data_IF_030238636304
#
_entry.id   IF_030238636304
#
_cell.length_a   1.000
_cell.length_b   1.000
_cell.length_c   1.000
_cell.angle_alpha   90.00
_cell.angle_beta   90.00
_cell.angle_gamma   90.00
#
_symmetry.space_group_name_H-M   'P 1'
#
loop_
_entity.id
_entity.type
_entity.pdbx_description
1 polymer ?
#
# COMPACT_ATOMS: atom_id res chain seq x y z
N UNK A 1 78.69 20.64 -30.91
CA UNK A 1 77.38 21.28 -31.00
C UNK A 1 76.57 19.97 -31.68
N UNK A 2 76.37 19.16 -29.90
CA UNK A 2 75.94 17.60 -29.69
C UNK A 2 74.44 18.55 -29.19
N UNK A 3 73.03 18.07 -30.26
CA UNK A 3 71.89 17.91 -29.60
C UNK A 3 71.84 16.97 -29.09
N UNK A 4 71.06 16.29 -28.30
CA UNK A 4 70.52 15.48 -27.43
C UNK A 4 68.92 15.71 -27.58
N UNK A 5 68.30 14.64 -28.38
CA UNK A 5 66.96 14.26 -28.36
C UNK A 5 66.46 13.33 -27.36
N UNK A 6 65.76 13.81 -26.17
CA UNK A 6 65.02 13.11 -25.51
C UNK A 6 64.43 12.46 -25.62
N UNK A 7 64.01 11.36 -26.04
CA UNK A 7 62.00 10.68 -26.31
C UNK A 7 61.65 10.11 -24.77
N UNK A 8 60.50 11.14 -24.84
CA UNK A 8 59.53 10.32 -23.97
C UNK A 8 58.41 9.44 -24.33
N UNK A 9 59.13 8.46 -23.07
CA UNK A 9 58.02 7.17 -23.40
C UNK A 9 56.77 7.73 -22.59
N UNK A 10 55.77 7.89 -23.20
CA UNK A 10 54.41 7.50 -22.31
C UNK A 10 54.02 6.37 -22.22
N UNK A 11 53.44 5.59 -21.03
CA UNK A 11 53.27 4.50 -20.63
C UNK A 11 51.47 4.59 -20.35
N UNK A 12 50.67 4.11 -21.56
CA UNK A 12 49.64 4.23 -20.92
C UNK A 12 49.30 2.94 -20.09
N UNK A 13 48.87 3.19 -18.81
CA UNK A 13 48.30 2.39 -18.08
C UNK A 13 46.68 2.16 -18.41
N UNK A 14 46.45 0.80 -18.71
CA UNK A 14 44.74 0.14 -18.88
C UNK A 14 43.94 0.46 -17.46
N UNK A 15 43.45 1.01 -17.20
CA UNK A 15 42.78 0.41 -15.73
C UNK A 15 41.35 -0.29 -16.24
N UNK A 16 42.07 -1.75 -16.25
CA UNK A 16 40.56 -2.40 -16.69
C UNK A 16 39.67 -2.02 -14.91
N UNK A 17 38.91 -1.64 -15.47
CA UNK A 17 37.61 -1.11 -14.02
C UNK A 17 36.64 -2.29 -14.10
N UNK A 18 36.82 -3.19 -13.39
CA UNK A 18 35.94 -4.33 -13.00
C UNK A 18 34.29 -3.99 -12.83
N UNK A 19 33.53 -4.50 -14.18
CA UNK A 19 32.46 -4.20 -14.35
C UNK A 19 31.69 -4.68 -13.17
N UNK A 20 31.14 -4.88 -12.03
CA UNK A 20 30.72 -5.60 -11.21
C UNK A 20 29.02 -5.58 -12.38
N UNK A 21 28.87 -6.78 -12.72
CA UNK A 21 27.18 -6.82 -13.08
C UNK A 21 26.42 -7.41 -11.83
N UNK A 22 26.21 -6.59 -10.76
CA UNK A 22 25.28 -7.07 -10.00
C UNK A 22 23.66 -7.75 -10.76
N UNK A 23 24.43 -8.50 -10.94
CA UNK A 23 22.68 -9.50 -11.07
C UNK A 23 21.71 -9.14 -10.28
N UNK A 24 20.38 -8.33 -10.59
CA UNK A 24 19.65 -7.96 -9.41
C UNK A 24 18.65 -9.10 -9.73
N UNK A 25 18.62 -9.70 -8.14
CA UNK A 25 17.46 -9.21 -7.75
C UNK A 25 17.20 -8.33 -6.96
N UNK A 26 16.06 -7.43 -7.33
CA UNK A 26 15.51 -6.15 -6.90
C UNK A 26 15.26 -6.43 -5.44
N UNK A 27 16.79 -5.86 -4.86
CA UNK A 27 16.46 -5.56 -3.32
C UNK A 27 15.73 -4.13 -3.18
N UNK A 28 15.22 -4.29 -2.27
CA UNK A 28 14.02 -3.36 -1.95
C UNK A 28 14.58 -2.38 -0.34
N UNK A 29 16.00 -2.41 -0.67
CA UNK A 29 16.44 -1.64 0.99
C UNK A 29 15.61 -0.05 1.26
N UNK A 30 15.00 -1.01 2.15
CA UNK A 30 14.46 0.24 3.10
C UNK A 30 12.69 0.17 2.63
N UNK A 31 11.98 -0.64 1.45
CA UNK A 31 11.17 -0.03 0.54
C UNK A 31 9.90 -1.52 0.86
N UNK A 32 8.67 -1.30 1.52
CA UNK A 32 8.01 -2.19 1.25
C UNK A 32 7.24 -2.47 0.33
N UNK A 33 7.44 -1.52 -0.66
CA UNK A 33 7.01 -1.61 -2.24
C UNK A 33 7.19 -0.58 -3.08
N UNK A 34 7.10 -0.94 -4.39
CA UNK A 34 7.22 0.04 -5.47
C UNK A 34 6.24 -0.44 -6.13
N UNK A 35 5.41 1.04 -6.54
CA UNK A 35 4.23 1.06 -7.12
C UNK A 35 4.73 2.32 -8.79
N UNK A 36 4.49 2.44 -9.33
CA UNK A 36 4.89 3.16 -10.58
C UNK A 36 6.37 3.74 -10.41
N UNK A 37 7.50 3.09 -9.82
CA UNK A 37 8.70 3.60 -10.26
C UNK A 37 8.93 4.25 -8.61
N UNK A 38 7.91 4.88 -7.91
CA UNK A 38 8.07 5.21 -6.36
C UNK A 38 8.00 4.71 -5.88
N UNK A 39 8.79 4.16 -4.47
CA UNK A 39 8.84 3.50 -3.29
C UNK A 39 7.81 3.94 -2.48
N UNK A 40 6.73 3.12 -1.83
CA UNK A 40 6.95 2.92 -0.19
C UNK A 40 7.99 2.43 0.69
N UNK A 41 8.49 3.83 1.51
CA UNK A 41 9.28 2.82 2.84
C UNK A 41 8.61 2.18 3.67
N UNK A 42 9.47 1.54 3.91
CA UNK A 42 9.25 0.24 5.35
C UNK A 42 8.74 1.74 6.69
N UNK A 43 9.50 2.47 6.82
CA UNK A 43 9.31 4.14 7.94
C UNK A 43 7.88 4.55 7.64
N UNK A 44 7.80 4.96 6.44
CA UNK A 44 6.22 5.39 5.83
C UNK A 44 5.45 4.36 6.09
N UNK A 45 5.49 3.13 6.05
CA UNK A 45 4.60 2.22 6.61
C UNK A 45 4.41 1.85 8.08
N UNK A 46 5.27 1.84 8.82
CA UNK A 46 5.57 1.60 10.32
C UNK A 46 4.79 3.14 10.75
N UNK A 47 5.20 4.40 10.04
CA UNK A 47 4.74 5.51 10.42
C UNK A 47 3.19 5.72 10.56
N UNK A 48 2.43 5.11 9.69
CA UNK A 48 0.76 4.66 9.57
C UNK A 48 0.39 3.71 10.27
N UNK A 49 0.86 2.33 10.77
CA UNK A 49 1.00 1.46 11.41
C UNK A 49 0.79 1.99 13.16
N UNK A 50 2.18 2.82 13.55
CA UNK A 50 1.50 3.56 14.78
C UNK A 50 1.11 4.94 15.18
N UNK A 51 0.79 5.10 13.84
CA UNK A 51 -0.81 6.08 14.13
C UNK A 51 -1.94 5.53 14.95
N UNK A 52 -1.94 4.08 13.89
CA UNK A 52 -3.34 3.66 14.09
C UNK A 52 -3.20 3.13 15.80
N UNK A 53 -2.23 2.44 15.64
CA UNK A 53 -1.65 1.86 17.57
C UNK A 53 -1.95 2.91 18.40
N UNK A 54 -1.73 4.16 18.39
CA UNK A 54 -1.45 4.97 19.28
C UNK A 54 -3.18 5.79 19.06
N UNK A 55 -3.79 5.90 18.18
CA UNK A 55 -5.30 6.13 18.16
C UNK A 55 -5.80 4.91 18.99
N UNK A 56 -5.38 3.34 18.90
CA UNK A 56 -6.19 2.35 19.46
C UNK A 56 -5.93 2.37 20.98
N UNK A 57 -5.03 2.70 21.53
CA UNK A 57 -4.41 3.06 22.68
C UNK A 57 -5.27 4.06 23.31
N UNK A 58 -5.17 5.16 22.65
CA UNK A 58 -6.05 6.01 23.33
C UNK A 58 -7.60 6.00 23.72
N UNK A 59 -8.17 5.03 22.69
CA UNK A 59 -9.52 4.61 22.49
C UNK A 59 -9.78 3.45 23.73
N UNK A 60 -8.70 2.84 23.65
CA UNK A 60 -9.03 1.69 24.74
C UNK A 60 -7.78 2.05 25.98
N UNK A 61 -8.09 2.49 27.21
CA UNK A 61 -7.29 2.71 28.01
C UNK A 61 -6.39 1.50 28.99
N UNK A 62 -7.98 0.76 29.23
CA UNK A 62 -7.45 -0.61 29.82
C UNK A 62 -6.68 -1.85 28.83
N UNK A 63 -5.50 -1.97 29.43
CA UNK A 63 -4.23 -2.85 29.22
C UNK A 63 -5.01 -4.35 28.82
N UNK A 64 -5.73 -5.09 28.71
CA UNK A 64 -6.78 -6.68 28.76
C UNK A 64 -7.06 -6.13 27.22
N UNK A 65 -7.83 -4.96 27.36
CA UNK A 65 -8.71 -5.00 26.05
C UNK A 65 -7.84 -4.46 24.99
N UNK A 66 -6.75 -3.42 25.76
CA UNK A 66 -5.98 -3.02 24.44
C UNK A 66 -4.99 -4.21 23.86
N UNK A 67 -4.30 -4.89 24.61
CA UNK A 67 -3.99 -6.63 24.06
C UNK A 67 -4.50 -7.41 23.28
N UNK A 68 -6.25 -7.27 23.72
CA UNK A 68 -7.14 -8.20 22.46
C UNK A 68 -6.79 -7.27 21.23
N UNK A 69 -7.27 -6.14 21.34
CA UNK A 69 -6.93 -5.44 20.22
C UNK A 69 -5.81 -5.50 19.17
N UNK A 70 -4.57 -5.64 19.74
CA UNK A 70 -3.77 -5.93 19.09
C UNK A 70 -3.87 -7.09 18.20
N UNK A 71 -4.28 -8.50 19.03
CA UNK A 71 -4.31 -9.52 18.86
C UNK A 71 -5.48 -9.69 17.21
N UNK A 72 -6.33 -9.15 17.41
CA UNK A 72 -7.29 -9.29 16.85
C UNK A 72 -6.93 -7.95 15.40
N UNK A 73 -6.17 -7.40 15.03
CA UNK A 73 -5.36 -6.58 14.24
C UNK A 73 -3.69 -7.01 14.24
N UNK A 74 -2.92 -8.29 14.30
CA UNK A 74 -2.08 -8.41 14.02
C UNK A 74 -1.78 -8.87 12.40
N UNK A 75 -2.82 -8.44 11.33
CA UNK A 75 -2.42 -8.36 9.93
C UNK A 75 -2.04 -6.65 9.71
N UNK A 76 -2.42 -6.07 10.59
CA UNK A 76 -2.53 -4.24 10.52
C UNK A 76 -1.42 -3.83 9.55
N UNK A 77 -0.09 -3.94 9.60
CA UNK A 77 1.07 -3.87 8.62
C UNK A 77 0.80 -4.09 7.35
N UNK A 78 0.26 -5.52 7.00
CA UNK A 78 0.26 -6.04 5.44
C UNK A 78 -0.98 -5.34 5.07
N UNK A 79 -1.98 -4.82 5.84
CA UNK A 79 -3.39 -4.27 5.26
C UNK A 79 -3.30 -2.97 5.25
N UNK A 80 -2.46 -2.16 5.72
CA UNK A 80 -2.10 -0.64 5.58
C UNK A 80 -1.31 -0.57 4.63
N UNK A 81 -0.15 -1.51 4.06
CA UNK A 81 0.39 -1.51 2.87
C UNK A 81 -0.15 -2.16 1.71
N UNK A 82 -1.58 -3.08 1.75
CA UNK A 82 -2.51 -2.91 0.66
C UNK A 82 -3.21 -1.59 0.40
N UNK A 83 -4.06 -1.13 1.62
CA UNK A 83 -4.61 0.02 1.45
C UNK A 83 -3.48 1.17 0.40
N UNK A 84 -2.02 1.38 0.95
CA UNK A 84 -1.37 2.27 0.59
C UNK A 84 -1.21 2.30 -1.17
N UNK A 85 -0.93 0.99 -1.34
CA UNK A 85 -0.53 0.07 -2.59
C UNK A 85 -2.09 0.87 -3.32
N UNK A 86 -3.04 -0.06 -3.05
CA UNK A 86 -4.52 0.27 -3.49
C UNK A 86 -5.07 1.70 -4.01
N UNK A 87 -4.28 3.00 -3.22
CA UNK A 87 -4.49 3.87 -3.23
C UNK A 87 -3.81 4.97 -4.36
N UNK A 88 -2.56 4.44 -4.85
CA UNK A 88 -1.92 4.24 -5.82
C UNK A 88 -2.19 4.16 -7.17
N UNK A 89 -3.09 2.66 -6.93
CA UNK A 89 -3.77 2.07 -7.97
C UNK A 89 -5.12 2.58 -9.14
N UNK A 90 -5.49 2.93 -7.99
CA UNK A 90 -7.08 3.82 -7.58
C UNK A 90 -6.86 5.31 -7.95
N UNK A 91 -5.41 5.81 -8.11
CA UNK A 91 -5.42 6.89 -8.46
C UNK A 91 -4.78 7.24 -9.91
N UNK A 92 -4.37 6.11 -10.20
CA UNK A 92 -3.52 5.95 -11.58
C UNK A 92 -4.88 5.71 -12.27
N UNK A 93 -5.60 4.61 -12.30
CA UNK A 93 -7.19 4.59 -12.85
C UNK A 93 -8.37 5.64 -12.84
N UNK A 94 -8.18 6.75 -11.92
CA UNK A 94 -9.13 8.27 -11.76
C UNK A 94 -8.06 9.14 -12.62
N UNK A 95 -6.86 9.41 -12.79
CA UNK A 95 -6.36 10.09 -13.59
C UNK A 95 -6.74 9.44 -14.84
N UNK A 96 -6.74 8.02 -15.29
CA UNK A 96 -7.09 7.79 -16.82
C UNK A 96 -8.24 7.98 -17.03
N UNK A 97 -9.11 7.94 -16.45
CA UNK A 97 -10.78 8.58 -16.44
C UNK A 97 -10.89 10.01 -16.53
N UNK A 98 -10.08 10.57 -16.47
CA UNK A 98 -10.34 12.14 -16.21
C UNK A 98 -10.69 12.61 -15.17
N UNK A 99 -10.78 11.77 -14.05
CA UNK A 99 -11.37 12.35 -12.42
C UNK A 99 -10.64 13.03 -11.74
N UNK A 100 -11.47 14.23 -10.77
CA UNK A 100 -10.49 14.29 -10.33
C UNK A 100 -11.11 14.43 -8.82
N UNK A 101 -10.74 14.86 -7.67
CA UNK A 101 -11.29 15.20 -6.16
C UNK A 101 -11.45 16.22 -5.69
N UNK A 102 -12.17 17.01 -5.76
CA UNK A 102 -11.99 18.61 -4.92
C UNK A 102 -12.13 18.22 -3.31
N UNK A 103 -11.43 19.45 -2.52
CA UNK A 103 -11.67 19.66 -0.95
C UNK A 103 -12.81 19.26 -0.95
N UNK A 104 -13.82 20.44 -1.43
CA UNK A 104 -15.14 20.64 -0.93
C UNK A 104 -16.09 19.09 -1.51
N UNK A 105 -15.30 18.12 -2.31
CA UNK A 105 -16.19 16.74 -2.02
C UNK A 105 -15.87 16.40 -0.96
N UNK A 106 -14.91 16.31 -0.33
CA UNK A 106 -14.06 15.31 0.85
C UNK A 106 -14.92 16.07 2.11
N UNK A 107 -15.20 17.27 1.89
CA UNK A 107 -15.81 17.99 2.99
C UNK A 107 -17.31 17.71 3.28
N UNK A 108 -17.98 17.49 2.05
CA UNK A 108 -19.54 17.46 1.51
C UNK A 108 -19.76 15.63 2.13
N UNK A 109 -18.98 14.88 1.83
CA UNK A 109 -18.87 13.42 2.07
C UNK A 109 -18.91 13.47 3.80
N UNK A 110 -17.64 14.58 4.37
CA UNK A 110 -17.44 14.14 5.37
C UNK A 110 -18.53 14.68 6.58
N UNK A 111 -19.16 15.62 6.26
CA UNK A 111 -20.38 16.34 6.88
C UNK A 111 -21.09 15.04 6.68
N UNK A 112 -21.64 14.42 5.61
CA UNK A 112 -22.99 13.74 5.78
C UNK A 112 -22.58 12.41 6.12
N UNK A 113 -21.26 11.68 6.56
CA UNK A 113 -20.72 10.55 7.30
C UNK A 113 -21.54 10.93 8.79
N UNK A 114 -20.55 12.46 9.46
CA UNK A 114 -20.56 12.80 10.35
C UNK A 114 -22.25 12.56 11.00
N UNK A 115 -23.05 13.03 10.49
CA UNK A 115 -24.38 13.33 10.58
C UNK A 115 -25.06 11.96 10.48
N UNK A 116 -24.60 11.19 9.63
CA UNK A 116 -25.27 9.49 9.24
C UNK A 116 -24.62 9.23 11.22
N UNK A 117 -23.17 9.04 11.33
CA UNK A 117 -22.78 8.36 12.52
C UNK A 117 -23.39 8.90 14.01
N UNK A 118 -23.79 10.11 14.09
CA UNK A 118 -23.65 10.83 15.57
C UNK A 118 -22.98 11.99 15.90
N UNK A 119 -22.24 12.32 14.59
CA UNK A 119 -21.36 13.43 14.52
C UNK A 119 -19.71 12.89 14.77
N UNK A 120 -18.62 13.57 15.00
CA UNK A 120 -17.46 13.71 14.58
C UNK A 120 -16.89 12.51 15.10
N UNK A 121 -17.10 11.95 16.72
CA UNK A 121 -16.32 11.78 17.28
C UNK A 121 -16.97 9.78 17.51
N UNK A 122 -18.04 10.21 16.43
CA UNK A 122 -18.73 8.75 16.43
C UNK A 122 -17.99 8.30 15.19
N UNK A 123 -18.08 9.08 14.11
CA UNK A 123 -17.36 8.64 12.92
C UNK A 123 -15.98 8.35 13.00
N UNK A 124 -14.78 9.14 14.15
CA UNK A 124 -13.87 8.52 14.52
C UNK A 124 -13.74 7.16 15.00
N UNK A 125 -14.63 6.85 15.73
CA UNK A 125 -14.24 5.91 16.31
C UNK A 125 -15.21 4.24 15.42
N UNK A 126 -15.63 4.78 14.66
CA UNK A 126 -16.23 3.86 13.24
C UNK A 126 -15.07 3.21 12.27
N UNK A 127 -14.20 4.52 12.29
CA UNK A 127 -13.40 4.55 10.68
C UNK A 127 -11.85 3.66 11.96
N UNK A 128 -11.85 4.32 12.74
CA UNK A 128 -10.86 3.27 13.62
C UNK A 128 -10.60 2.13 13.80
N UNK A 129 -12.46 1.25 14.31
CA UNK A 129 -12.46 -0.03 14.74
C UNK A 129 -12.60 -0.62 13.19
N UNK A 130 -13.84 -0.37 12.76
CA UNK A 130 -13.85 -0.95 11.28
C UNK A 130 -12.82 -1.09 10.50
N UNK A 131 -11.81 0.21 9.79
CA UNK A 131 -11.46 0.42 8.88
C UNK A 131 -9.88 0.24 9.25
N UNK A 132 -9.28 0.57 10.86
CA UNK A 132 -7.98 0.85 11.30
C UNK A 132 -7.62 2.09 10.35
N UNK A 133 -8.39 3.15 10.59
CA UNK A 133 -7.84 4.18 9.79
C UNK A 133 -8.04 5.40 11.32
N UNK A 134 -6.75 5.94 11.58
CA UNK A 134 -6.54 7.03 12.43
C UNK A 134 -7.14 8.34 12.32
N UNK A 135 -8.13 9.13 13.42
CA UNK A 135 -8.77 10.01 13.41
C UNK A 135 -8.20 11.12 12.51
N UNK A 136 -6.53 11.10 12.39
CA UNK A 136 -6.33 12.37 11.70
C UNK A 136 -6.16 11.92 9.85
N UNK A 137 -6.09 10.66 9.49
CA UNK A 137 -6.34 10.04 8.30
C UNK A 137 -7.72 9.76 7.78
N UNK A 138 -9.06 10.60 8.15
CA UNK A 138 -10.05 10.37 8.18
C UNK A 138 -10.03 10.97 6.45
N UNK A 139 -9.67 12.32 6.51
CA UNK A 139 -9.61 13.15 5.04
C UNK A 139 -9.22 12.31 4.09
N UNK A 140 -8.10 12.00 4.01
CA UNK A 140 -6.97 11.10 3.30
C UNK A 140 -8.23 10.08 2.93
N UNK A 141 -8.37 9.24 3.71
CA UNK A 141 -9.57 7.85 3.13
C UNK A 141 -10.66 8.29 2.43
N UNK A 142 -11.78 9.40 3.01
CA UNK A 142 -12.60 9.70 2.24
C UNK A 142 -12.66 10.38 0.70
N UNK A 143 -10.97 10.63 0.91
CA UNK A 143 -10.60 10.95 -0.59
C UNK A 143 -10.90 10.28 -1.24
N UNK A 144 -10.08 8.82 -0.91
CA UNK A 144 -10.19 7.50 -1.49
C UNK A 144 -11.82 6.96 -2.09
N UNK A 145 -12.37 7.23 -1.40
CA UNK A 145 -13.54 6.67 -0.67
C UNK A 145 -14.28 7.99 -2.30
N UNK A 146 -14.54 8.79 -2.26
CA UNK A 146 -15.10 10.02 -3.15
C UNK A 146 -14.25 9.84 -4.86
N UNK A 147 -12.85 9.60 -4.74
CA UNK A 147 -12.35 9.01 -6.09
C UNK A 147 -12.99 7.60 -6.47
N UNK A 148 -13.60 6.66 -5.78
CA UNK A 148 -13.48 5.45 -6.09
C UNK A 148 -15.29 5.92 -6.52
N UNK A 149 -16.05 6.47 -6.24
CA UNK A 149 -17.28 6.50 -6.39
C UNK A 149 -16.88 7.64 -7.63
N UNK A 150 -16.66 8.64 -7.98
CA UNK A 150 -16.21 9.52 -8.66
C UNK A 150 -16.00 8.58 -10.30
N UNK A 151 -15.25 7.62 -10.28
CA UNK A 151 -14.58 6.90 -11.07
C UNK A 151 -15.95 5.61 -11.42
N UNK A 152 -16.15 5.05 -10.57
CA UNK A 152 -16.98 4.06 -11.26
C UNK A 152 -18.57 4.55 -12.10
N UNK A 153 -18.89 6.37 -11.26
CA UNK A 153 -19.69 6.99 -12.51
C UNK A 153 -19.18 7.06 -13.50
N UNK A 154 -17.88 7.85 -13.46
CA UNK A 154 -17.21 8.41 -15.16
C UNK A 154 -16.98 6.48 -15.90
N UNK A 155 -17.09 5.67 -15.14
CA UNK A 155 -16.75 4.47 -15.98
C UNK A 155 -17.97 3.76 -16.49
N UNK A 156 -19.48 4.71 -15.80
CA UNK A 156 -20.89 4.19 -16.26
C UNK A 156 -21.10 2.58 -15.43
N UNK A 157 -19.96 2.41 -14.00
CA UNK A 157 -19.89 1.03 -13.44
C UNK A 157 -21.32 1.38 -12.30
N UNK A 158 -22.15 0.17 -12.90
CA UNK A 158 -23.19 0.55 -11.17
C UNK A 158 -22.20 -0.36 -10.44
N UNK A 159 -22.20 -0.50 -9.31
CA UNK A 159 -21.61 -1.11 -8.22
C UNK A 159 -22.19 -1.82 -7.85
N UNK A 160 -23.97 -1.70 -8.37
CA UNK A 160 -24.74 -2.70 -7.13
C UNK A 160 -24.87 -4.07 -8.14
N UNK A 161 -24.49 -4.05 -9.16
CA UNK A 161 -24.47 -5.00 -10.29
C UNK A 161 -23.29 -5.63 -10.34
N UNK A 162 -23.47 -6.99 -10.97
CA UNK A 162 -22.04 -7.92 -11.33
C UNK A 162 -21.27 -6.85 -12.61
N UNK A 163 -22.08 -6.69 -13.05
CA UNK A 163 -21.40 -6.46 -14.46
C UNK A 163 -20.77 -4.88 -14.75
N UNK A 164 -21.03 -4.22 -13.58
CA UNK A 164 -20.99 -2.52 -13.27
C UNK A 164 -19.35 -2.67 -12.39
N UNK A 165 -19.71 -4.19 -11.00
CA UNK A 165 -18.11 -4.49 -10.30
C UNK A 165 -17.28 -4.86 -11.23
N UNK A 166 -17.19 -5.64 -12.31
CA UNK A 166 -16.55 -6.11 -13.45
C UNK A 166 -15.74 -5.17 -14.08
N UNK A 167 -16.04 -3.88 -14.90
CA UNK A 167 -16.02 -2.73 -15.27
C UNK A 167 -15.27 -1.71 -14.70
N UNK A 168 -15.59 -1.68 -13.27
CA UNK A 168 -14.76 -1.04 -12.37
C UNK A 168 -13.15 -1.53 -11.84
N UNK A 169 -13.08 -3.18 -11.65
CA UNK A 169 -12.08 -3.89 -11.51
C UNK A 169 -11.23 -4.19 -12.45
N UNK A 170 -11.94 -4.43 -14.03
CA UNK A 170 -11.01 -3.90 -14.63
C UNK A 170 -10.23 -3.09 -15.27
N UNK A 171 -10.81 -1.76 -14.92
CA UNK A 171 -9.82 -0.38 -14.88
C UNK A 171 -9.00 -0.01 -13.84
N UNK A 172 -8.89 -1.11 -12.68
CA UNK A 172 -8.22 -0.48 -11.61
C UNK A 172 -7.72 -1.87 -12.30
N UNK A 173 -7.44 -3.40 -12.77
CA UNK A 173 -6.36 -4.19 -13.05
C UNK A 173 -6.06 -3.94 -13.82
N UNK A 174 -5.98 -2.84 -14.82
CA UNK A 174 -5.34 -1.94 -16.14
C UNK A 174 -4.12 -1.12 -15.18
N UNK A 175 -4.90 -0.67 -14.63
CA UNK A 175 -3.80 0.52 -13.73
C UNK A 175 -3.06 -0.01 -12.83
N UNK A 176 -3.40 -1.19 -12.33
CA UNK A 176 -2.40 -2.13 -11.74
C UNK A 176 -1.23 -2.55 -12.87
N UNK A 177 -1.58 -3.29 -13.44
CA UNK A 177 -0.78 -3.99 -14.85
C UNK A 177 0.32 -3.05 -15.32
N UNK A 178 -0.54 -1.43 -15.18
CA UNK A 178 0.67 -0.41 -16.08
C UNK A 178 1.89 0.47 -14.68
N UNK A 179 0.94 0.24 -13.50
CA UNK A 179 2.15 0.70 -12.03
C UNK A 179 3.22 -0.33 -11.84
N UNK A 180 3.27 -1.63 -12.66
CA UNK A 180 4.47 -2.66 -12.52
C UNK A 180 4.88 -3.16 -11.21
N UNK A 181 3.84 -3.39 -10.32
CA UNK A 181 3.53 -3.45 -8.60
C UNK A 181 4.42 -4.15 -8.01
N UNK A 182 5.77 -3.83 -7.38
CA UNK A 182 6.48 -4.73 -6.59
C UNK A 182 6.52 -4.74 -4.94
N UNK A 183 6.20 -6.03 -4.68
CA UNK A 183 6.01 -5.80 -2.98
C UNK A 183 6.99 -6.42 -2.30
N UNK A 184 7.80 -6.03 -1.53
CA UNK A 184 9.03 -6.63 -0.59
C UNK A 184 8.19 -7.71 -0.14
N UNK A 185 8.68 -9.05 -0.62
CA UNK A 185 7.88 -10.47 -0.20
C UNK A 185 8.07 -10.74 1.24
N UNK A 186 8.19 -10.43 2.27
CA UNK A 186 7.83 -10.48 3.81
C UNK A 186 5.94 -9.68 3.69
N UNK A 187 5.90 -8.79 2.93
CA UNK A 187 4.38 -8.50 3.31
C UNK A 187 3.48 -9.11 2.30
N UNK A 188 4.24 -9.91 1.10
CA UNK A 188 3.65 -10.84 0.37
C UNK A 188 4.02 -10.73 -1.35
N UNK A 189 3.12 -11.03 -1.84
CA UNK A 189 2.84 -10.59 -3.72
C UNK A 189 1.65 -9.55 -4.11
N UNK A 190 1.77 -9.03 -5.21
CA UNK A 190 0.42 -8.08 -5.58
C UNK A 190 -0.34 -8.72 -6.86
N UNK A 191 -1.45 -8.98 -6.89
CA UNK A 191 -2.45 -10.01 -7.73
C UNK A 191 -2.62 -8.71 -8.57
N UNK A 192 -2.43 -8.56 -9.67
CA UNK A 192 -2.30 -7.27 -10.95
C UNK A 192 -4.13 -7.58 -10.93
N UNK A 193 -4.65 -8.54 -11.19
CA UNK A 193 -5.47 -9.12 -11.38
C UNK A 193 -6.89 -8.67 -10.82
N UNK A 194 -6.40 -8.75 -9.55
CA UNK A 194 -7.74 -8.85 -8.22
C UNK A 194 -7.22 -7.57 -7.75
N UNK A 195 -6.05 -6.60 -8.39
CA UNK A 195 -5.71 -5.49 -7.70
C UNK A 195 -5.87 -5.77 -6.22
N UNK A 196 -4.86 -6.98 -5.50
CA UNK A 196 -4.95 -6.91 -4.20
C UNK A 196 -3.36 -7.80 -4.06
N UNK A 197 -3.47 -7.74 -2.58
CA UNK A 197 -2.49 -8.14 -2.05
C UNK A 197 -2.59 -9.66 -1.74
N UNK A 198 -1.52 -10.85 -1.97
CA UNK A 198 -1.40 -11.56 -1.42
C UNK A 198 -0.53 -12.51 -1.04
N UNK A 199 -0.39 -13.65 0.00
CA UNK A 199 0.24 -13.51 1.05
C UNK A 199 1.40 -14.57 0.13
N UNK A 200 2.19 -14.56 0.46
CA UNK A 200 3.83 -15.20 -0.10
C UNK A 200 3.51 -16.62 -0.36
N UNK A 201 3.30 -17.20 -0.94
CA UNK A 201 3.89 -18.81 -1.15
C UNK A 201 5.08 -19.10 -0.46
N UNK A 202 5.43 -19.69 0.26
CA UNK A 202 6.69 -19.98 1.31
C UNK A 202 6.63 -21.09 1.34
N UNK A 203 7.19 -22.08 0.23
CA UNK A 203 7.42 -23.39 -0.21
C UNK A 203 8.28 -23.88 0.94
N UNK A 204 8.76 -23.36 1.61
CA UNK A 204 10.14 -23.76 3.06
C UNK A 204 9.18 -24.07 4.47
N UNK A 205 8.33 -23.04 4.02
CA UNK A 205 7.37 -22.85 5.40
C UNK A 205 6.34 -23.74 5.22
N UNK A 206 6.49 -25.08 6.23
CA UNK A 206 5.51 -25.97 6.49
C UNK A 206 4.50 -25.23 7.54
N UNK A 207 3.30 -25.12 7.30
CA UNK A 207 2.07 -24.81 7.56
C UNK A 207 2.23 -25.69 8.90
N UNK A 208 2.42 -25.35 10.02
CA UNK A 208 1.59 -26.26 11.35
C UNK A 208 0.21 -26.46 11.86
N UNK A 209 0.06 -27.39 11.15
CA UNK A 209 -1.40 -27.85 11.41
C UNK A 209 -1.56 -27.63 12.47
N UNK A 210 -2.59 -26.43 12.63
CA UNK A 210 -3.00 -26.41 14.28
C UNK A 210 -3.56 -27.72 14.41
N UNK A 211 -3.49 -28.75 15.61
CA UNK A 211 -3.65 -29.92 15.85
C UNK A 211 -5.17 -29.83 15.87
N UNK A 212 -6.43 -30.39 15.80
CA UNK A 212 -7.46 -30.36 15.96
C UNK A 212 -7.66 -30.40 17.58
N UNK A 213 -8.33 -29.32 18.05
CA UNK A 213 -8.01 -29.91 19.54
C UNK A 213 -9.35 -30.94 19.83
N UNK A 214 -8.60 -31.87 21.16
CA UNK A 214 -9.37 -33.45 21.15
C UNK A 214 -11.03 -32.96 21.47
N UNK A 215 -11.94 -33.70 20.31
CA UNK A 215 -13.65 -33.58 20.74
C UNK A 215 -13.87 -34.30 22.18
N UNK A 216 -14.59 -33.52 23.26
CA UNK A 216 -14.63 -34.05 24.42
C UNK A 216 -15.82 -35.76 23.96
N UNK A 217 -15.64 -36.59 24.74
CA UNK A 217 -16.22 -37.60 24.29
C UNK A 217 -17.22 -37.27 24.82
#
# INVERSE_FOLDING_TARGET
>A
MHRRRTAIAVSAALVAAPVLTACGETEHPGAAAVVGGERITVAQLEGRVKEVRAAQRAATPDDTQYQQTIARTSGLARDTLHSLVLDRVLDRAARDAGVSVSRRDVEQMRTNLEQQAGGARALQSIWLEQYGVAPRRIDDNLRTEVQAQKLSAALGADMSTTDGKATFWKAMAQASKELNIDLNPRYGTWDVQKSSRVDAKTPWVKEATVAAAPQPA
#
